data_IF_846714874794
#
_entry.id   IF_846714874794
#
_cell.length_a   1.000
_cell.length_b   1.000
_cell.length_c   1.000
_cell.angle_alpha   90.00
_cell.angle_beta   90.00
_cell.angle_gamma   90.00
#
_symmetry.space_group_name_H-M   'P 1'
#
loop_
_entity.id
_entity.type
_entity.pdbx_description
1 polymer ?
#
# COMPACT_ATOMS: atom_id res chain seq x y z
N UNK A 1 -31.83 6.53 12.11
CA UNK A 1 -32.84 7.47 11.51
C UNK A 1 -34.41 6.76 11.68
N UNK A 2 -35.75 7.36 11.23
CA UNK A 2 -37.27 6.83 10.98
C UNK A 2 -37.24 5.89 9.90
N UNK A 3 -36.22 6.25 8.96
CA UNK A 3 -36.70 5.75 7.86
C UNK A 3 -35.38 4.61 7.60
N UNK A 4 -34.53 4.49 8.61
CA UNK A 4 -33.31 2.99 8.24
C UNK A 4 -33.71 2.11 9.47
N UNK A 5 -33.99 0.97 9.89
CA UNK A 5 -34.34 -0.04 10.45
C UNK A 5 -32.88 -0.04 11.51
N UNK A 6 -32.68 0.12 12.48
CA UNK A 6 -31.61 -0.41 13.88
C UNK A 6 -31.01 -1.75 12.82
N UNK A 7 -29.49 -1.85 13.06
CA UNK A 7 -29.28 -2.86 12.57
C UNK A 7 -27.74 -3.36 13.82
N UNK A 8 -27.45 -4.67 13.78
CA UNK A 8 -26.54 -5.36 14.79
C UNK A 8 -25.05 -4.74 14.23
N UNK A 9 -24.81 -4.61 12.91
CA UNK A 9 -23.59 -4.25 12.29
C UNK A 9 -23.55 -3.78 11.18
N UNK A 10 -22.95 -2.74 11.00
CA UNK A 10 -22.17 -2.21 9.35
C UNK A 10 -21.36 -2.56 9.12
N UNK A 11 -21.10 -3.09 7.66
CA UNK A 11 -19.96 -4.07 6.85
C UNK A 11 -19.99 -3.44 5.77
N UNK A 12 -18.49 -3.14 5.27
CA UNK A 12 -18.34 -2.52 3.75
C UNK A 12 -17.21 -1.16 3.95
N UNK A 13 -16.47 -1.49 2.23
CA UNK A 13 -15.64 -0.23 2.18
C UNK A 13 -16.24 1.11 1.96
N UNK A 14 -15.52 2.38 2.13
CA UNK A 14 -16.29 3.46 1.28
C UNK A 14 -15.12 4.58 1.61
N UNK A 15 -15.04 5.82 1.36
CA UNK A 15 -14.61 6.76 1.44
C UNK A 15 -14.51 7.51 3.15
N UNK A 16 -13.76 8.34 3.28
CA UNK A 16 -13.52 9.47 3.75
C UNK A 16 -14.59 9.79 5.09
N UNK A 17 -16.26 10.08 4.24
CA UNK A 17 -17.21 9.79 4.76
C UNK A 17 -17.86 8.60 5.52
N UNK A 18 -17.61 7.59 4.85
CA UNK A 18 -18.24 6.16 5.33
C UNK A 18 -17.32 5.97 6.67
N UNK A 19 -15.83 5.89 6.53
CA UNK A 19 -15.23 6.04 7.50
C UNK A 19 -15.85 7.01 9.21
N UNK A 20 -16.11 8.30 8.80
CA UNK A 20 -16.04 9.09 9.77
C UNK A 20 -17.75 8.53 10.31
N UNK A 21 -18.91 8.39 9.68
CA UNK A 21 -20.13 8.28 9.88
C UNK A 21 -20.11 6.72 10.50
N UNK A 22 -19.03 5.74 10.38
CA UNK A 22 -18.38 4.64 10.78
C UNK A 22 -17.97 5.00 12.15
N UNK A 23 -17.08 5.27 12.69
CA UNK A 23 -16.53 6.31 13.74
C UNK A 23 -17.62 6.49 15.05
N UNK A 24 -18.58 7.53 14.30
CA UNK A 24 -19.50 8.28 15.29
C UNK A 24 -20.55 7.19 15.54
N UNK A 25 -20.87 6.04 14.60
CA UNK A 25 -21.96 4.70 15.34
C UNK A 25 -20.95 3.88 16.59
N UNK A 26 -19.72 4.07 16.30
CA UNK A 26 -18.99 2.52 17.37
C UNK A 26 -19.27 2.45 18.65
N UNK A 27 -19.64 1.76 19.25
CA UNK A 27 -20.22 1.44 20.42
C UNK A 27 -22.06 1.44 20.50
N UNK A 28 -22.92 2.04 19.74
CA UNK A 28 -24.38 2.00 19.43
C UNK A 28 -23.84 0.64 18.21
N UNK A 29 -23.74 0.91 17.39
CA UNK A 29 -23.57 -0.65 16.40
C UNK A 29 -22.30 -0.94 16.45
N UNK A 30 -22.33 -2.31 16.19
CA UNK A 30 -21.23 -3.10 15.89
C UNK A 30 -20.49 -3.03 14.04
N UNK A 31 -19.09 -2.52 13.83
CA UNK A 31 -18.47 -2.38 12.69
C UNK A 31 -17.32 -3.14 12.45
N UNK A 32 -17.56 -3.33 11.28
CA UNK A 32 -16.06 -4.43 10.52
C UNK A 32 -14.76 -3.30 11.24
N UNK A 33 -14.77 -2.26 9.99
CA UNK A 33 -13.29 -1.65 10.59
C UNK A 33 -13.91 -0.26 10.20
N UNK A 34 -12.54 0.34 11.21
CA UNK A 34 -12.86 2.10 10.07
C UNK A 34 -11.30 1.93 9.62
N UNK A 35 -11.48 2.29 8.43
CA UNK A 35 -10.57 2.27 7.02
C UNK A 35 -9.95 3.28 6.64
N UNK A 36 -8.42 3.57 7.20
CA UNK A 36 -7.83 4.63 6.61
C UNK A 36 -7.70 4.60 5.16
N UNK A 37 -6.80 5.42 4.62
CA UNK A 37 -6.29 5.37 3.38
C UNK A 37 -5.97 4.66 3.25
N UNK A 38 -5.68 3.60 2.11
CA UNK A 38 -4.97 2.53 1.54
C UNK A 38 -3.47 2.96 1.35
N UNK A 39 -2.59 1.42 1.59
CA UNK A 39 -1.00 1.97 1.40
C UNK A 39 -0.98 0.63 1.22
N UNK A 40 0.08 1.01 0.59
CA UNK A 40 1.47 -0.29 -0.15
C UNK A 40 2.86 0.01 0.35
N UNK A 41 3.72 -0.55 0.70
CA UNK A 41 4.92 -0.36 1.02
C UNK A 41 5.50 -1.90 0.46
N UNK A 42 6.74 -1.69 -0.72
CA UNK A 42 7.34 -2.23 -1.39
C UNK A 42 8.59 -2.77 -1.07
N UNK A 43 9.34 -3.49 -0.48
CA UNK A 43 10.49 -4.30 -0.41
C UNK A 43 11.23 -4.28 -1.66
N UNK A 44 12.43 -4.25 -1.97
CA UNK A 44 13.04 -4.23 -3.56
C UNK A 44 14.31 -4.23 -3.11
N UNK A 45 15.20 -4.52 -3.90
CA UNK A 45 16.69 -4.83 -3.88
C UNK A 45 17.10 -4.39 -5.62
N UNK A 46 18.17 -4.21 -6.18
CA UNK A 46 18.73 -3.91 -6.89
C UNK A 46 18.38 -5.07 -8.54
N UNK A 47 18.09 -6.14 -8.19
CA UNK A 47 17.72 -7.24 -8.85
C UNK A 47 15.87 -6.83 -9.34
N UNK A 48 15.27 -6.33 -8.30
CA UNK A 48 13.59 -6.20 -9.11
C UNK A 48 13.77 -5.01 -10.29
N UNK A 49 12.56 -5.68 -10.73
CA UNK A 49 12.15 -4.69 -12.30
C UNK A 49 11.56 -3.44 -12.02
N UNK A 50 12.22 -2.45 -12.02
CA UNK A 50 11.38 -0.97 -11.54
C UNK A 50 10.68 -0.52 -12.60
N UNK A 51 10.24 -0.88 -13.43
CA UNK A 51 8.77 -1.02 -14.05
C UNK A 51 7.43 -1.53 -13.19
N UNK A 52 7.73 -3.10 -13.08
CA UNK A 52 7.06 -3.49 -12.21
C UNK A 52 6.44 -2.95 -10.50
N UNK A 53 7.52 -2.26 -10.31
CA UNK A 53 7.36 -1.54 -8.92
C UNK A 53 6.55 -0.49 -8.91
N UNK A 54 6.70 0.69 -10.14
CA UNK A 54 6.46 1.48 -10.32
C UNK A 54 4.83 1.29 -10.85
N UNK A 55 4.51 0.43 -11.57
CA UNK A 55 3.04 -0.45 -11.95
C UNK A 55 2.33 -0.77 -10.18
N UNK A 56 3.03 -1.34 -9.31
CA UNK A 56 2.44 -1.44 -8.20
C UNK A 56 2.12 -0.83 -7.05
N UNK A 57 3.09 0.36 -7.57
CA UNK A 57 3.19 1.75 -7.16
C UNK A 57 1.78 2.77 -7.32
N UNK A 58 1.62 2.49 -8.71
CA UNK A 58 0.49 2.82 -9.57
C UNK A 58 -0.73 2.90 -9.02
N UNK A 59 -1.08 1.29 -9.49
CA UNK A 59 -2.28 0.78 -8.75
C UNK A 59 -2.35 1.12 -7.34
N UNK A 60 -2.03 1.47 -6.80
CA UNK A 60 -2.01 1.73 -4.77
C UNK A 60 -2.49 3.36 -4.99
N UNK A 61 -1.85 4.20 -5.67
CA UNK A 61 -1.88 5.87 -5.80
C UNK A 61 -3.12 5.65 -6.73
N UNK A 62 -3.63 5.34 -7.72
CA UNK A 62 -5.10 5.47 -8.66
C UNK A 62 -6.44 5.52 -7.63
N UNK A 63 -5.94 4.73 -6.51
CA UNK A 63 -7.10 4.56 -5.57
C UNK A 63 -8.24 5.81 -4.98
N UNK A 64 -7.04 6.19 -4.29
CA UNK A 64 -7.17 7.89 -3.85
C UNK A 64 -6.20 8.75 -3.76
N UNK A 65 -6.52 10.22 -3.45
CA UNK A 65 -5.72 11.01 -3.68
C UNK A 65 -4.75 11.03 -2.26
N UNK A 66 -5.27 10.46 -1.56
CA UNK A 66 -4.43 10.33 -0.41
C UNK A 66 -3.88 9.19 0.09
N UNK A 67 -4.15 7.93 -0.75
CA UNK A 67 -3.30 6.59 -0.85
C UNK A 67 -1.75 7.08 -0.64
N UNK A 68 -1.02 5.89 -0.06
CA UNK A 68 -0.06 6.07 0.36
C UNK A 68 0.77 4.51 -0.27
N UNK A 69 1.78 5.22 -1.28
CA UNK A 69 2.56 4.15 -2.28
C UNK A 69 4.20 4.77 -1.33
N UNK A 70 4.79 3.02 -0.49
CA UNK A 70 6.44 3.69 -0.23
C UNK A 70 7.10 2.61 -0.90
N UNK A 71 8.01 3.08 -1.67
CA UNK A 71 9.31 2.31 -1.80
C UNK A 71 9.94 2.07 -0.56
N UNK A 72 11.18 1.05 -0.30
CA UNK A 72 11.82 0.62 0.58
C UNK A 72 13.06 -0.31 -0.02
N UNK A 73 13.99 0.17 -0.39
CA UNK A 73 15.15 -0.40 -0.87
C UNK A 73 16.58 0.20 -0.34
N UNK A 74 17.79 -0.93 -0.88
CA UNK A 74 19.28 -0.84 -0.22
C UNK A 74 19.72 -0.02 -1.67
N UNK A 75 19.12 -0.12 -2.81
CA UNK A 75 19.78 0.71 -4.24
C UNK A 75 19.11 1.75 -4.60
N UNK A 76 20.00 2.99 -4.37
CA UNK A 76 20.11 3.97 -5.06
C UNK A 76 19.86 4.06 -6.64
N UNK A 77 20.05 3.14 -6.94
CA UNK A 77 19.73 3.24 -8.90
C UNK A 77 18.52 2.92 -8.71
N UNK A 78 17.91 1.99 -8.16
CA UNK A 78 16.71 1.32 -8.27
C UNK A 78 15.33 2.34 -8.46
N UNK A 79 15.91 3.18 -7.04
CA UNK A 79 15.08 4.94 -6.77
C UNK A 79 14.86 5.44 -7.65
N UNK A 80 16.05 5.65 -8.61
CA UNK A 80 16.49 6.50 -9.62
C UNK A 80 15.27 5.90 -11.06
N UNK A 81 15.52 4.27 -10.97
CA UNK A 81 14.79 3.79 -12.05
C UNK A 81 13.30 3.56 -11.89
N UNK A 82 12.94 3.56 -10.79
CA UNK A 82 11.55 3.46 -10.55
C UNK A 82 10.62 4.75 -10.53
N UNK A 83 11.68 5.75 -10.02
CA UNK A 83 11.20 7.31 -10.60
C UNK A 83 10.72 7.78 -11.86
N UNK A 84 11.87 7.35 -12.42
CA UNK A 84 11.79 7.46 -14.33
C UNK A 84 10.25 6.57 -14.90
N UNK A 85 10.46 5.09 -14.86
CA UNK A 85 8.99 4.42 -14.52
C UNK A 85 7.85 4.62 -14.60
N UNK A 86 7.71 5.97 -12.80
CA UNK A 86 6.81 6.19 -12.42
C UNK A 86 6.07 7.30 -13.63
N UNK A 87 7.49 8.49 -13.63
CA UNK A 87 6.89 9.48 -14.56
C UNK A 87 6.40 9.28 -15.95
N UNK A 88 6.94 8.21 -16.48
CA UNK A 88 6.74 7.40 -17.73
C UNK A 88 4.99 6.90 -18.20
N UNK A 89 4.56 6.01 -16.28
CA UNK A 89 3.27 5.18 -16.34
C UNK A 89 2.14 6.39 -16.44
N UNK A 90 2.58 7.16 -15.76
CA UNK A 90 1.38 8.60 -15.25
C UNK A 90 1.16 9.28 -16.32
N UNK A 91 1.40 8.98 -17.86
CA UNK A 91 1.45 9.66 -18.72
C UNK A 91 0.07 9.36 -19.67
N UNK A 92 0.16 8.03 -19.61
CA UNK A 92 -0.82 7.27 -20.14
C UNK A 92 -2.14 6.77 -19.92
N UNK A 93 -1.68 7.27 -17.96
CA UNK A 93 -2.66 6.60 -17.05
C UNK A 93 -4.49 6.89 -16.97
N UNK A 94 -5.42 6.75 -17.05
CA UNK A 94 -6.63 6.87 -17.10
C UNK A 94 -7.17 7.91 -15.80
N UNK A 95 -6.67 7.93 -14.54
CA UNK A 95 -6.46 8.30 -13.66
C UNK A 95 -5.38 8.87 -13.27
N UNK A 96 -4.95 9.67 -14.10
CA UNK A 96 -3.80 10.01 -13.75
C UNK A 96 -3.11 11.69 -12.76
N UNK A 97 -4.79 12.01 -12.16
CA UNK A 97 -4.45 13.26 -11.77
C UNK A 97 -4.80 12.67 -10.52
N UNK A 98 -5.56 11.69 -9.92
CA UNK A 98 -5.56 11.03 -8.61
C UNK A 98 -4.22 10.46 -8.05
N UNK A 99 -3.54 9.51 -9.56
CA UNK A 99 -2.63 9.20 -8.83
C UNK A 99 -1.06 9.70 -9.02
N UNK A 100 -1.17 10.91 -9.69
CA UNK A 100 -0.20 11.93 -9.53
C UNK A 100 -0.03 12.98 -8.08
N UNK A 101 -1.42 13.06 -7.86
CA UNK A 101 -1.47 13.50 -6.70
C UNK A 101 -1.56 13.21 -5.61
N UNK A 102 -1.57 11.50 -5.28
CA UNK A 102 -1.04 10.83 -4.08
C UNK A 102 -0.13 10.76 -4.42
N UNK A 103 0.92 10.22 -5.32
CA UNK A 103 2.29 9.89 -5.29
C UNK A 103 3.37 10.93 -4.80
N UNK A 104 3.12 12.55 -5.81
CA UNK A 104 3.38 13.86 -5.17
C UNK A 104 3.41 14.44 -3.55
N UNK A 105 2.48 13.97 -3.29
CA UNK A 105 2.11 14.36 -1.43
C UNK A 105 2.44 12.96 -0.40
N UNK A 106 2.28 11.94 -1.03
CA UNK A 106 2.23 11.08 -0.27
C UNK A 106 2.96 9.74 -0.43
N UNK A 107 3.67 9.56 -1.80
CA UNK A 107 4.85 8.79 -2.71
C UNK A 107 6.11 8.93 -1.55
N UNK A 108 6.71 7.97 -1.26
CA UNK A 108 7.65 8.00 -0.44
C UNK A 108 9.07 6.99 -1.03
N UNK A 109 9.86 7.26 -1.31
CA UNK A 109 11.13 6.17 -1.67
C UNK A 109 12.55 6.71 -0.30
N UNK A 110 12.78 5.20 0.11
CA UNK A 110 13.47 5.08 1.43
C UNK A 110 14.39 4.49 1.20
N UNK A 111 15.68 5.34 1.40
CA UNK A 111 17.02 4.46 1.17
C UNK A 111 17.20 3.70 2.54
N UNK A 112 17.58 2.54 2.25
CA UNK A 112 17.82 1.47 3.71
C UNK A 112 19.12 0.75 3.37
N UNK A 113 20.37 1.07 3.92
CA UNK A 113 21.82 0.58 3.80
C UNK A 113 21.46 -0.93 3.90
N UNK A 114 20.85 -1.81 4.53
CA UNK A 114 21.00 -3.08 5.10
C UNK A 114 19.44 -3.60 6.13
N UNK A 115 19.27 -4.77 5.88
CA UNK A 115 18.29 -5.96 6.37
C UNK A 115 18.09 -5.23 7.55
N UNK A 116 18.94 -4.98 8.96
CA UNK A 116 18.05 -4.94 9.71
C UNK A 116 17.19 -3.28 9.35
N UNK A 117 17.83 -2.27 8.97
CA UNK A 117 17.15 -1.33 8.96
C UNK A 117 15.54 -1.03 8.15
N UNK A 118 16.12 -2.27 6.71
CA UNK A 118 14.97 -2.19 6.17
C UNK A 118 13.16 -2.63 7.09
N UNK A 119 14.02 -3.74 7.91
CA UNK A 119 13.03 -4.46 9.34
C UNK A 119 12.02 -3.24 9.65
N UNK A 120 12.96 -2.23 10.66
CA UNK A 120 12.70 -1.11 11.46
C UNK A 120 12.02 -0.85 10.76
N UNK A 121 12.36 -0.27 9.49
CA UNK A 121 11.37 1.10 8.58
C UNK A 121 10.30 0.39 8.39
N UNK A 122 9.86 -0.95 7.88
CA UNK A 122 8.94 -1.62 7.67
C UNK A 122 7.86 -1.94 9.16
N UNK A 123 8.51 -2.46 10.04
CA UNK A 123 8.09 -2.30 11.60
C UNK A 123 7.40 -1.07 11.98
N UNK A 124 7.98 0.51 11.71
CA UNK A 124 7.69 1.23 11.95
C UNK A 124 6.40 1.63 11.39
N UNK A 125 6.02 2.08 10.04
CA UNK A 125 5.00 2.21 9.09
C UNK A 125 4.20 1.28 9.62
N UNK A 126 4.55 -0.24 9.49
CA UNK A 126 3.45 -0.81 9.87
C UNK A 126 1.99 -0.71 8.86
N UNK A 127 2.94 -1.36 7.32
CA UNK A 127 1.30 -1.15 6.18
C UNK A 127 0.87 -1.92 6.27
N UNK A 128 -0.41 -1.29 5.61
CA UNK A 128 -1.99 -2.25 5.65
C UNK A 128 -1.17 -3.54 4.71
N UNK A 129 -0.41 -3.20 3.25
CA UNK A 129 -0.22 -4.15 2.22
C UNK A 129 1.29 -3.97 2.18
N UNK A 130 2.27 -5.16 2.37
CA UNK A 130 3.70 -5.24 1.91
C UNK A 130 3.95 -6.23 0.92
N UNK A 131 4.62 -5.45 0.26
CA UNK A 131 5.41 -6.48 -1.16
C UNK A 131 6.78 -7.05 -0.40
N UNK A 132 7.03 -7.82 -0.67
CA UNK A 132 8.52 -8.52 -0.59
C UNK A 132 8.94 -8.44 -1.98
N UNK A 133 9.84 -7.98 -2.75
CA UNK A 133 10.78 -7.94 -4.14
C UNK A 133 12.37 -8.57 -3.45
N UNK A 134 12.51 -9.37 -2.67
CA UNK A 134 13.93 -9.34 -2.74
C UNK A 134 14.30 -10.57 -2.98
N UNK A 135 15.59 -11.18 -3.29
CA UNK A 135 15.94 -12.19 -3.89
C UNK A 135 16.66 -13.10 -2.67
N UNK A 136 16.51 -12.54 -1.41
CA UNK A 136 16.78 -13.26 -0.14
C UNK A 136 15.62 -12.76 0.70
N UNK A 137 14.31 -13.03 0.40
CA UNK A 137 13.48 -11.97 1.44
C UNK A 137 13.43 -13.06 3.18
N UNK A 138 13.70 -13.92 3.29
CA UNK A 138 13.30 -15.62 4.29
C UNK A 138 14.04 -15.18 5.66
N UNK A 139 15.28 -14.40 5.85
CA UNK A 139 15.30 -13.52 6.72
C UNK A 139 14.96 -12.34 7.66
N UNK A 140 14.45 -11.85 6.53
CA UNK A 140 13.62 -10.47 6.91
C UNK A 140 12.31 -10.45 7.10
N UNK A 141 11.70 -11.60 6.16
CA UNK A 141 10.20 -12.26 6.70
C UNK A 141 10.12 -12.31 8.17
N UNK A 142 10.90 -13.10 8.58
CA UNK A 142 10.93 -14.04 10.38
C UNK A 142 10.90 -12.05 10.92
N UNK A 143 11.60 -11.47 10.79
CA UNK A 143 11.67 -10.40 11.36
C UNK A 143 10.68 -9.26 11.78
N UNK A 144 9.63 -8.97 10.36
CA UNK A 144 8.84 -8.21 10.44
C UNK A 144 7.30 -8.66 11.65
N UNK A 145 7.08 -7.79 12.02
CA UNK A 145 5.90 -8.11 13.10
C UNK A 145 4.47 -7.40 12.81
N UNK A 146 4.49 -5.98 12.08
CA UNK A 146 3.63 -5.16 11.67
C UNK A 146 3.42 -4.81 10.63
N UNK A 147 2.72 -6.07 9.87
CA UNK A 147 2.05 -5.45 8.82
C UNK A 147 0.72 -6.49 8.66
N UNK A 148 -0.34 -5.60 7.86
CA UNK A 148 -1.64 -6.27 7.59
C UNK A 148 -1.60 -7.16 6.61
N UNK A 149 -1.30 -7.66 5.30
CA UNK A 149 -1.01 -8.49 4.12
C UNK A 149 0.13 -8.28 3.72
N UNK A 150 1.09 -9.71 3.74
CA UNK A 150 2.43 -9.86 2.95
C UNK A 150 2.35 -10.46 1.86
N UNK A 151 2.77 -10.08 0.77
CA UNK A 151 2.99 -10.62 -0.86
C UNK A 151 4.16 -10.85 -0.90
N UNK A 152 5.03 -11.98 -1.36
CA UNK A 152 5.84 -12.62 -1.52
C UNK A 152 6.60 -12.73 -2.83
N UNK A 153 7.49 -12.12 -3.79
CA UNK A 153 7.73 -12.90 -4.69
C UNK A 153 7.68 -11.49 -5.49
N UNK A 154 8.44 -11.15 -7.00
CA UNK A 154 8.07 -10.34 -8.09
C UNK A 154 6.72 -10.64 -8.94
N UNK A 155 6.28 -11.99 -8.56
CA UNK A 155 5.13 -12.15 -9.56
C UNK A 155 3.55 -11.91 -8.57
N UNK A 156 4.20 -11.47 -6.95
CA UNK A 156 2.61 -11.52 -6.88
C UNK A 156 2.53 -9.97 -6.28
N UNK A 157 2.11 -9.08 -6.66
CA UNK A 157 1.65 -7.83 -6.12
C UNK A 157 0.38 -7.96 -5.45
N UNK A 158 -0.09 -6.79 -4.98
CA UNK A 158 -1.03 -6.64 -3.96
C UNK A 158 -2.13 -6.81 -4.69
N UNK A 159 -2.30 -6.41 -5.70
CA UNK A 159 -3.49 -6.09 -6.45
C UNK A 159 -4.31 -7.78 -6.86
N UNK A 160 -3.24 -8.73 -7.05
CA UNK A 160 -3.66 -10.28 -6.09
C UNK A 160 -4.34 -10.81 -5.64
N UNK A 161 -3.88 -9.83 -4.48
CA UNK A 161 -5.62 -10.18 -3.33
C UNK A 161 -6.62 -9.59 -3.01
N UNK A 162 -6.74 -8.59 -3.91
CA UNK A 162 -8.11 -7.69 -4.03
C UNK A 162 -8.74 -8.88 -5.00
N UNK A 163 -8.29 -8.98 -6.66
CA UNK A 163 -9.00 -9.45 -7.53
C UNK A 163 -8.82 -11.39 -7.78
N UNK A 164 -7.80 -11.74 -6.97
CA UNK A 164 -8.09 -13.13 -7.31
C UNK A 164 -7.66 -14.13 -6.30
N UNK A 165 -6.81 -13.91 -5.32
CA UNK A 165 -6.62 -14.56 -4.32
C UNK A 165 -7.36 -14.62 -2.93
N UNK A 166 -7.52 -13.16 -2.79
CA UNK A 166 -8.30 -12.74 -1.42
C UNK A 166 -6.90 -12.29 -0.68
N UNK A 167 -7.90 -11.47 0.36
CA UNK A 167 -6.58 -10.79 1.11
C UNK A 167 -6.08 -12.15 2.33
#
# INVERSE_FOLDING_TARGET
>A
TKTVKKVNKIVGTGNAFVANAKKEVFGDVGIDMVAGPSEVSIVADRYSNPEWIASDLIAQAEHDIFAQSILITNSKDLIKSVNLSLKTQLIDLPKKQIASKSIKNYGLAIFANNQSKIVDVVNTIAPEHLEINLSKYKNILRKIKNAGSIFIGKFSPEAMGDYIAGP
#
